data_IF_791737975870
#
_entry.id   IF_791737975870
#
_cell.length_a   1.000
_cell.length_b   1.000
_cell.length_c   1.000
_cell.angle_alpha   90.00
_cell.angle_beta   90.00
_cell.angle_gamma   90.00
#
_symmetry.space_group_name_H-M   'P 1'
#
loop_
_entity.id
_entity.type
_entity.pdbx_description
1 polymer ?
#
# COMPACT_ATOMS: atom_id res chain seq x y z
N UNK A 1 3.28 -20.12 -5.20
CA UNK A 1 3.60 -18.72 -4.64
C UNK A 1 2.06 -18.13 -5.20
N UNK A 2 1.46 -17.73 -4.22
CA UNK A 2 -0.04 -16.56 -4.12
C UNK A 2 0.43 -15.44 -3.73
N UNK A 3 -0.45 -14.32 -4.78
CA UNK A 3 -0.40 -12.77 -4.46
C UNK A 3 -1.66 -12.58 -4.35
N UNK A 4 -1.79 -10.89 -3.60
CA UNK A 4 -2.78 -10.30 -3.58
C UNK A 4 -2.37 -8.95 -3.86
N UNK A 5 -2.71 -8.05 -4.61
CA UNK A 5 -2.30 -6.67 -4.96
C UNK A 5 -3.41 -6.01 -3.96
N UNK A 6 -3.14 -4.78 -3.57
CA UNK A 6 -4.40 -3.62 -3.17
C UNK A 6 -3.61 -2.25 -4.57
N UNK A 7 -4.48 -1.76 -4.74
CA UNK A 7 -4.36 -0.11 -5.37
C UNK A 7 -4.97 0.61 -4.62
N UNK A 8 -4.36 1.79 -3.84
CA UNK A 8 -4.35 2.96 -2.80
C UNK A 8 -4.35 4.23 -3.81
N UNK A 9 -5.21 5.41 -4.00
CA UNK A 9 -5.10 6.38 -4.12
C UNK A 9 -5.01 7.58 -3.24
N UNK A 10 -4.32 8.03 -3.18
CA UNK A 10 -3.94 9.31 -2.13
C UNK A 10 -4.05 10.53 -2.91
N UNK A 11 -4.79 11.26 -2.23
CA UNK A 11 -5.37 12.87 -2.84
C UNK A 11 -4.59 14.13 -2.05
N UNK A 12 -3.62 13.68 -1.38
CA UNK A 12 -2.68 14.59 -1.14
C UNK A 12 -2.99 14.74 0.46
N UNK A 13 -3.90 14.22 1.46
CA UNK A 13 -4.85 14.83 2.91
C UNK A 13 -4.16 13.95 3.43
N UNK A 14 -3.12 15.10 4.26
CA UNK A 14 -2.48 14.70 5.86
C UNK A 14 -2.90 13.46 6.31
N UNK A 15 -4.37 13.13 6.52
CA UNK A 15 -4.42 12.04 6.84
C UNK A 15 -4.29 10.52 6.32
N UNK A 16 -4.19 10.72 4.88
CA UNK A 16 -3.74 9.55 4.14
C UNK A 16 -2.55 9.21 4.36
N UNK A 17 -1.48 10.39 4.24
CA UNK A 17 -0.60 10.14 4.53
C UNK A 17 0.39 9.61 6.12
N UNK A 18 -0.50 9.86 6.57
CA UNK A 18 -0.53 9.37 8.01
C UNK A 18 -0.83 8.18 8.03
N UNK A 19 -1.57 7.16 7.38
CA UNK A 19 -2.15 6.07 7.39
C UNK A 19 -0.91 5.31 6.73
N UNK A 20 -0.70 5.90 5.71
CA UNK A 20 0.76 4.68 4.96
C UNK A 20 2.24 4.73 5.99
N UNK A 21 2.10 5.69 6.83
CA UNK A 21 3.64 5.64 8.12
C UNK A 21 2.84 4.58 8.70
N UNK A 22 1.51 4.46 9.25
CA UNK A 22 0.68 3.81 10.46
C UNK A 22 0.91 1.79 9.75
N UNK A 23 0.85 2.14 8.65
CA UNK A 23 0.56 0.87 8.12
C UNK A 23 2.21 0.53 8.20
N UNK A 24 3.14 0.96 7.75
CA UNK A 24 4.75 1.08 8.09
C UNK A 24 5.22 0.83 9.44
N UNK A 25 4.55 1.31 10.07
CA UNK A 25 4.73 0.64 11.27
C UNK A 25 4.07 -0.17 11.99
N UNK A 26 3.43 -1.06 11.56
CA UNK A 26 2.15 -1.94 11.87
C UNK A 26 3.23 -3.21 10.97
N UNK A 27 3.76 -3.06 10.33
CA UNK A 27 4.13 -3.94 8.79
C UNK A 27 5.83 -4.14 9.84
N UNK A 28 6.74 -3.01 10.02
CA UNK A 28 8.30 -3.16 10.63
C UNK A 28 7.91 -3.58 12.19
N UNK A 29 7.63 -4.91 12.79
CA UNK A 29 7.68 -5.68 14.05
C UNK A 29 9.50 -6.23 13.12
N UNK A 30 10.21 -5.63 14.46
CA UNK A 30 11.87 -5.87 14.04
C UNK A 30 12.80 -5.64 13.32
N UNK A 31 12.12 -4.12 12.47
CA UNK A 31 13.23 -3.46 11.63
C UNK A 31 13.25 -4.29 10.01
N UNK A 32 11.92 -5.08 9.93
CA UNK A 32 12.19 -6.26 8.80
C UNK A 32 11.81 -5.23 7.49
N UNK A 33 12.05 -4.21 7.65
CA UNK A 33 11.60 -3.36 6.30
C UNK A 33 12.88 -2.62 5.45
N UNK A 34 12.52 -2.32 4.72
CA UNK A 34 13.84 -1.65 3.72
C UNK A 34 13.13 -0.59 3.10
N UNK A 35 13.51 0.48 2.48
CA UNK A 35 12.58 1.51 1.72
C UNK A 35 12.50 2.93 2.63
N UNK A 36 11.33 3.45 1.76
CA UNK A 36 10.99 4.86 2.85
C UNK A 36 9.73 4.84 3.13
N UNK A 37 8.72 5.67 3.88
CA UNK A 37 7.66 5.69 4.75
C UNK A 37 6.37 4.93 3.16
N UNK A 38 6.53 5.61 1.62
CA UNK A 38 5.57 5.51 0.93
C UNK A 38 5.86 4.25 -0.14
N UNK A 39 7.43 4.12 -0.28
CA UNK A 39 8.11 3.42 -1.06
C UNK A 39 8.98 2.59 -0.13
N UNK A 40 8.07 1.02 0.04
CA UNK A 40 8.67 -0.20 1.26
C UNK A 40 8.29 -1.77 0.76
N UNK A 41 9.19 -2.25 1.02
CA UNK A 41 9.87 -3.68 1.22
C UNK A 41 9.78 -4.50 2.27
N UNK A 42 8.93 -5.15 3.00
CA UNK A 42 8.64 -5.76 3.97
C UNK A 42 8.64 -6.97 4.37
N UNK A 43 9.23 -7.99 4.94
CA UNK A 43 8.37 -9.38 5.80
C UNK A 43 7.68 -8.92 6.86
N UNK A 44 6.43 -9.71 6.74
CA UNK A 44 5.77 -9.81 7.79
C UNK A 44 5.60 -11.57 7.94
N UNK A 45 6.10 -12.18 8.79
CA UNK A 45 5.48 -13.94 9.05
C UNK A 45 6.50 -13.97 7.89
N UNK A 46 5.67 -15.41 7.25
CA UNK A 46 6.11 -15.75 5.74
C UNK A 46 5.85 -15.30 4.57
N UNK A 47 5.42 -13.74 4.76
CA UNK A 47 4.63 -13.18 3.25
C UNK A 47 5.89 -11.82 3.03
N UNK A 48 6.05 -11.83 2.08
CA UNK A 48 6.51 -10.56 1.31
C UNK A 48 5.72 -9.55 1.01
N UNK A 49 5.78 -8.31 1.78
CA UNK A 49 5.11 -7.15 1.43
C UNK A 49 5.44 -5.77 0.52
N UNK A 50 5.58 -5.24 -0.32
CA UNK A 50 5.98 -4.29 -1.27
C UNK A 50 4.79 -3.41 -1.57
N UNK A 51 4.89 -2.45 -1.26
CA UNK A 51 4.69 -1.02 -1.13
C UNK A 51 5.23 -0.02 -2.51
N UNK A 52 4.95 0.01 -3.89
CA UNK A 52 4.92 1.04 -4.81
C UNK A 52 4.44 1.88 -5.41
N UNK A 53 5.35 3.31 -5.32
CA UNK A 53 4.39 4.14 -5.51
C UNK A 53 4.25 3.82 -7.27
N UNK A 54 2.95 4.11 -7.83
CA UNK A 54 2.98 3.62 -9.08
C UNK A 54 2.46 5.44 -9.64
N UNK A 55 3.07 6.29 -10.08
CA UNK A 55 2.51 7.64 -11.01
C UNK A 55 1.96 6.98 -12.36
N UNK A 56 0.78 6.93 -12.40
CA UNK A 56 0.03 6.68 -13.43
C UNK A 56 0.21 7.90 -14.60
N UNK A 57 0.55 7.66 -15.79
CA UNK A 57 0.81 8.62 -17.10
C UNK A 57 -0.16 9.67 -16.88
N UNK A 58 -0.16 10.48 -16.56
CA UNK A 58 -1.06 11.54 -16.49
C UNK A 58 -1.27 12.21 -17.94
N UNK A 59 -2.51 12.04 -18.52
CA UNK A 59 -2.76 12.58 -19.69
C UNK A 59 -3.22 14.32 -19.37
N UNK A 60 -1.72 15.05 -19.37
CA UNK A 60 -1.98 16.41 -19.12
C UNK A 60 -2.94 17.25 -20.03
N UNK A 61 -3.92 17.29 -19.28
CA UNK A 61 -5.04 18.24 -19.27
C UNK A 61 -4.97 20.13 -19.01
N UNK A 62 -4.08 20.79 -20.11
CA UNK A 62 -3.59 22.09 -19.82
C UNK A 62 -4.11 22.83 -19.21
N UNK A 63 -5.46 22.68 -18.28
CA UNK A 63 -6.81 23.39 -17.99
C UNK A 63 -7.04 23.81 -16.55
N UNK A 64 -6.19 22.22 -15.94
CA UNK A 64 -6.52 22.71 -14.19
C UNK A 64 -5.62 22.21 -14.06
N UNK A 65 -4.97 22.50 -12.55
CA UNK A 65 -4.20 22.01 -11.22
C UNK A 65 -4.63 21.24 -10.99
N UNK A 66 -4.41 19.68 -11.47
CA UNK A 66 -5.41 18.61 -11.02
C UNK A 66 -4.03 18.57 -9.38
N UNK A 67 -5.31 18.24 -8.75
CA UNK A 67 -4.20 17.68 -7.07
C UNK A 67 -3.41 16.57 -7.56
N UNK A 68 -1.97 16.58 -6.91
CA UNK A 68 -1.46 15.32 -7.28
C UNK A 68 -1.66 14.07 -6.81
N UNK A 69 -2.62 12.95 -7.54
CA UNK A 69 -2.97 11.74 -6.71
C UNK A 69 -1.87 10.73 -6.98
N UNK A 70 -1.05 10.65 -5.51
CA UNK A 70 -0.59 9.33 -5.78
C UNK A 70 -1.56 8.08 -5.48
N UNK A 71 -0.84 7.36 -7.12
CA UNK A 71 -1.19 5.70 -6.27
C UNK A 71 -0.34 5.19 -6.12
N UNK A 72 -0.22 4.07 -5.13
CA UNK A 72 0.33 3.06 -4.21
C UNK A 72 -0.31 1.39 -4.59
N UNK A 73 0.58 0.95 -5.03
CA UNK A 73 0.41 -0.91 -5.98
C UNK A 73 1.33 -1.23 -4.31
N UNK A 74 0.32 -2.09 -3.46
CA UNK A 74 0.44 -3.19 -2.45
C UNK A 74 0.12 -4.40 -2.70
N UNK A 75 2.01 -4.73 -3.24
CA UNK A 75 1.74 -6.43 -3.59
C UNK A 75 2.54 -7.60 -2.12
N UNK A 76 1.65 -8.15 -1.86
CA UNK A 76 1.36 -9.31 -0.79
C UNK A 76 1.59 -10.87 -1.33
N UNK A 77 2.67 -11.42 -1.26
CA UNK A 77 3.40 -12.24 -1.74
C UNK A 77 3.70 -13.36 -1.33
N UNK A 78 3.51 -14.62 -1.21
CA UNK A 78 3.95 -16.05 -0.03
C UNK A 78 3.66 -17.30 -0.65
N UNK A 79 4.22 -18.38 0.14
CA UNK A 79 4.20 -19.84 -0.46
C UNK A 79 2.62 -20.38 -0.02
N UNK A 80 2.34 -19.60 1.25
CA UNK A 80 0.96 -20.31 2.15
C UNK A 80 -0.55 -19.59 2.09
N UNK A 81 -0.95 -19.74 1.03
CA UNK A 81 -2.40 -18.59 0.61
C UNK A 81 -3.32 -18.47 2.03
N UNK A 82 -3.29 -18.72 2.81
CA UNK A 82 -4.08 -18.33 4.26
C UNK A 82 -3.32 -17.28 4.78
N UNK A 83 -1.97 -17.61 4.90
CA UNK A 83 -0.80 -16.04 5.63
C UNK A 83 -1.21 -15.13 4.57
N UNK A 84 -1.11 -14.97 3.24
CA UNK A 84 -1.31 -14.12 2.65
C UNK A 84 -2.87 -13.34 2.80
N UNK A 85 -3.74 -14.11 2.63
CA UNK A 85 -5.00 -13.79 2.71
C UNK A 85 -5.05 -12.74 4.28
N UNK A 86 -4.56 -13.68 5.20
CA UNK A 86 -4.43 -13.25 6.31
C UNK A 86 -4.00 -11.44 6.72
N UNK A 87 -2.37 -11.81 6.25
CA UNK A 87 -1.91 -10.12 5.97
C UNK A 87 -2.72 -9.69 5.33
N UNK A 88 -3.77 -9.87 4.26
CA UNK A 88 -4.10 -9.28 3.12
C UNK A 88 -4.79 -8.14 4.03
N UNK A 89 -5.63 -9.22 4.97
CA UNK A 89 -7.19 -9.12 5.16
C UNK A 89 -6.19 -7.84 6.43
N UNK A 90 -5.14 -7.96 7.37
CA UNK A 90 -4.88 -7.40 8.18
C UNK A 90 -4.34 -5.48 7.98
N UNK A 91 -3.66 -5.85 6.61
CA UNK A 91 -3.23 -4.27 6.27
C UNK A 91 -4.72 -4.10 5.56
N UNK A 92 -6.06 -4.46 4.86
CA UNK A 92 -7.02 -3.81 4.12
C UNK A 92 -7.16 -3.29 5.93
N UNK A 93 -7.78 -4.06 7.09
CA UNK A 93 -8.60 -3.35 7.94
C UNK A 93 -7.73 -2.04 8.25
N UNK A 94 -6.27 -1.74 8.60
CA UNK A 94 -5.73 -0.92 8.65
C UNK A 94 -5.67 0.29 7.95
N UNK A 95 -5.81 0.32 6.35
CA UNK A 95 -6.24 1.10 5.59
C UNK A 95 -7.67 1.69 5.69
N UNK A 96 -8.24 1.11 5.97
CA UNK A 96 -10.30 0.93 5.91
C UNK A 96 -10.43 1.98 7.09
N UNK A 97 -9.53 1.83 8.37
CA UNK A 97 -9.83 2.54 9.27
C UNK A 97 -9.10 3.89 9.17
N UNK A 98 -8.38 4.13 8.33
CA UNK A 98 -7.96 5.79 7.88
C UNK A 98 -8.91 6.28 6.83
N UNK A 99 -9.88 5.45 6.68
CA UNK A 99 -10.82 6.12 5.08
C UNK A 99 -10.73 6.11 4.16
N UNK A 100 -9.18 5.47 3.65
CA UNK A 100 -8.33 5.29 2.59
C UNK A 100 -9.16 4.38 1.55
N UNK A 101 -9.15 4.65 0.81
CA UNK A 101 -9.75 4.30 -0.56
C UNK A 101 -8.94 2.73 -1.12
N UNK A 102 -9.75 1.76 -1.30
CA UNK A 102 -8.29 0.10 -1.55
C UNK A 102 -9.58 -0.48 -2.56
N UNK A 103 -9.10 -0.63 -3.62
CA UNK A 103 -9.16 -1.48 -4.89
C UNK A 103 -8.17 -2.93 -5.24
N UNK A 104 -9.12 -4.00 -5.14
CA UNK A 104 -8.10 -4.74 -5.19
C UNK A 104 -7.54 -5.17 -6.81
N UNK A 105 -6.89 -5.55 -6.89
CA UNK A 105 -6.39 -5.62 -8.27
C UNK A 105 -5.36 -6.65 -8.44
N UNK A 106 -5.68 -7.69 -9.82
CA UNK A 106 -5.26 -8.68 -10.03
C UNK A 106 -3.51 -8.53 -11.14
#
# INVERSE_FOLDING_TARGET
MYRVSYEIVLHGFPEELKCVIKLNEALNTMDNCVGSQTSFVCFYGDTLIKLIPYQQPQQFSPLQPQPQTLSIIISIEGEKARDVVDTAKHIYNILKSCGVLVRLVS
#
